data_IF_191504741193
#
_entry.id   IF_191504741193
#
_cell.length_a   1.000
_cell.length_b   1.000
_cell.length_c   1.000
_cell.angle_alpha   90.00
_cell.angle_beta   90.00
_cell.angle_gamma   90.00
#
_symmetry.space_group_name_H-M   'P 1'
#
loop_
_entity.id
_entity.type
_entity.pdbx_description
1 polymer ?
#
# COMPACT_ATOMS: atom_id res chain seq x y z
N UNK A 1 18.53 -2.05 -28.82
CA UNK A 1 17.40 -2.67 -28.70
C UNK A 1 16.96 -2.63 -29.52
N UNK A 2 16.87 -4.36 -30.80
CA UNK A 2 16.45 -4.04 -32.01
C UNK A 2 15.13 -5.13 -32.14
N UNK A 3 14.69 -5.44 -31.06
CA UNK A 3 12.93 -6.24 -30.98
C UNK A 3 12.59 -5.19 -29.53
N UNK A 4 11.83 -4.58 -29.24
CA UNK A 4 10.65 -4.43 -27.96
C UNK A 4 9.74 -5.41 -28.21
N UNK A 5 10.11 -6.47 -27.22
CA UNK A 5 7.89 -7.03 -26.64
C UNK A 5 7.17 -6.40 -26.95
N UNK A 6 6.35 -6.69 -28.03
CA UNK A 6 5.43 -5.09 -28.21
C UNK A 6 3.87 -5.48 -26.83
N UNK A 7 4.48 -6.60 -26.03
CA UNK A 7 3.45 -6.83 -24.39
C UNK A 7 4.02 -6.00 -23.67
N UNK A 8 5.54 -4.99 -24.23
CA UNK A 8 6.42 -3.85 -22.62
C UNK A 8 6.13 -2.77 -23.70
N UNK A 9 5.86 -2.10 -22.73
CA UNK A 9 6.00 -0.74 -23.19
C UNK A 9 6.93 0.23 -21.69
N UNK A 10 8.07 0.70 -21.96
CA UNK A 10 8.30 1.61 -21.19
C UNK A 10 7.87 3.05 -21.26
N UNK A 11 7.38 3.33 -19.64
CA UNK A 11 6.91 5.26 -19.52
C UNK A 11 7.96 5.90 -19.53
N UNK A 12 8.43 7.11 -19.76
CA UNK A 12 9.06 7.54 -19.07
C UNK A 12 7.73 9.00 -18.26
N UNK A 13 7.82 8.48 -17.61
CA UNK A 13 6.47 9.36 -16.43
C UNK A 13 6.97 10.88 -16.30
N UNK A 14 7.98 10.67 -16.03
CA UNK A 14 8.70 12.12 -15.98
C UNK A 14 8.57 13.33 -17.30
N UNK A 15 8.84 12.55 -18.10
CA UNK A 15 8.80 13.25 -19.35
C UNK A 15 7.30 14.03 -19.69
N UNK A 16 6.38 12.59 -19.07
CA UNK A 16 4.97 13.24 -19.63
C UNK A 16 4.60 14.39 -18.41
N UNK A 17 4.92 13.93 -17.14
CA UNK A 17 4.84 15.06 -16.19
C UNK A 17 4.90 16.31 -16.47
N UNK A 18 6.56 16.43 -16.86
CA UNK A 18 6.92 17.98 -17.43
C UNK A 18 6.17 18.36 -18.40
N UNK A 19 5.73 17.25 -19.12
CA UNK A 19 4.68 18.31 -20.07
C UNK A 19 3.34 18.84 -19.65
N UNK A 20 2.75 18.00 -18.44
CA UNK A 20 1.57 18.82 -18.03
C UNK A 20 1.26 20.21 -17.78
N UNK A 21 0.26 20.69 -18.25
CA UNK A 21 -0.02 22.45 -17.75
C UNK A 21 -1.37 22.04 -17.10
N UNK A 22 -1.74 23.15 -16.77
CA UNK A 22 -3.56 23.19 -16.09
C UNK A 22 -4.04 23.76 -17.54
N UNK A 23 -5.05 23.23 -17.39
CA UNK A 23 -5.98 23.65 -18.52
C UNK A 23 -6.15 25.11 -18.73
N UNK A 24 -6.11 26.01 -20.31
CA UNK A 24 -6.15 27.55 -19.77
C UNK A 24 -4.55 27.96 -19.58
N UNK A 25 -3.44 27.76 -19.05
CA UNK A 25 -2.46 28.16 -19.11
C UNK A 25 -1.35 27.35 -19.05
N UNK A 26 -1.15 27.71 -20.43
CA UNK A 26 0.69 26.91 -20.57
C UNK A 26 1.70 26.71 -19.47
N UNK A 27 1.67 27.85 -19.40
CA UNK A 27 2.72 28.63 -18.52
C UNK A 27 2.64 28.16 -16.73
N UNK A 28 1.43 27.44 -16.34
CA UNK A 28 0.85 26.70 -15.00
C UNK A 28 1.27 24.88 -15.19
N UNK A 29 2.15 25.20 -14.83
CA UNK A 29 2.89 23.41 -14.89
C UNK A 29 2.07 22.68 -13.93
N UNK A 30 2.01 21.68 -13.73
CA UNK A 30 0.95 20.99 -13.11
C UNK A 30 1.73 20.28 -12.00
N UNK A 31 2.77 19.50 -12.68
CA UNK A 31 3.17 18.37 -11.37
C UNK A 31 5.04 18.66 -11.23
N UNK A 32 5.78 19.37 -12.01
CA UNK A 32 6.91 19.88 -11.65
C UNK A 32 7.18 21.00 -13.18
N UNK A 33 8.20 21.94 -12.99
CA UNK A 33 8.62 23.14 -13.50
C UNK A 33 8.85 22.82 -14.82
N UNK A 34 9.99 21.86 -15.09
CA UNK A 34 10.66 21.03 -16.19
C UNK A 34 10.97 19.54 -15.88
N UNK A 35 11.79 19.16 -16.91
CA UNK A 35 11.94 17.76 -16.72
C UNK A 35 13.09 17.48 -15.41
N UNK A 36 14.16 18.45 -15.52
CA UNK A 36 14.77 18.13 -14.66
C UNK A 36 14.63 18.32 -12.71
N UNK A 37 13.66 18.77 -12.73
CA UNK A 37 12.89 19.29 -11.89
C UNK A 37 11.98 17.75 -11.04
N UNK A 38 11.14 17.60 -12.73
CA UNK A 38 10.57 16.25 -12.68
C UNK A 38 11.08 14.93 -11.59
N UNK A 39 12.41 15.20 -12.16
CA UNK A 39 13.23 13.80 -12.03
C UNK A 39 13.81 13.66 -10.90
N UNK A 40 14.03 15.16 -10.11
CA UNK A 40 14.33 15.31 -8.59
C UNK A 40 13.04 14.95 -8.09
N UNK A 41 12.00 15.59 -8.54
CA UNK A 41 10.94 15.42 -7.04
C UNK A 41 10.50 14.00 -7.06
N UNK A 42 10.37 13.11 -8.56
CA UNK A 42 10.08 11.81 -8.44
C UNK A 42 11.35 10.49 -8.21
N UNK A 43 12.00 11.24 -7.79
CA UNK A 43 13.03 10.41 -7.58
C UNK A 43 12.87 9.71 -6.21
N UNK A 44 11.48 9.04 -6.24
CA UNK A 44 11.43 8.25 -4.95
C UNK A 44 10.12 7.94 -5.11
N UNK A 45 9.17 7.57 -3.70
CA UNK A 45 7.69 6.65 -3.92
C UNK A 45 6.77 7.12 -4.88
N UNK A 46 6.81 8.57 -5.15
CA UNK A 46 5.19 9.40 -5.66
C UNK A 46 5.34 9.17 -7.12
N UNK A 47 6.45 8.28 -7.90
CA UNK A 47 6.76 8.00 -9.05
C UNK A 47 5.08 7.03 -9.39
N UNK A 48 5.13 6.33 -8.29
CA UNK A 48 3.88 5.08 -8.27
C UNK A 48 2.74 6.11 -8.70
N UNK A 49 2.68 7.07 -8.15
CA UNK A 49 1.33 7.90 -8.18
C UNK A 49 0.94 8.12 -9.81
N UNK A 50 2.26 8.83 -10.38
CA UNK A 50 2.68 9.20 -12.10
C UNK A 50 2.35 7.95 -12.92
N UNK A 51 2.30 6.91 -12.56
CA UNK A 51 2.73 5.79 -13.01
C UNK A 51 1.19 5.47 -13.17
N UNK A 52 0.01 5.31 -11.88
CA UNK A 52 -1.19 5.06 -12.04
C UNK A 52 -1.33 5.92 -13.49
N UNK A 53 -1.60 7.42 -13.26
CA UNK A 53 -1.96 8.69 -13.70
C UNK A 53 -1.48 8.17 -15.09
N UNK A 54 -0.16 8.41 -15.71
CA UNK A 54 0.18 8.64 -16.88
C UNK A 54 0.04 6.72 -17.84
N UNK A 55 0.03 5.83 -17.04
CA UNK A 55 -0.51 4.13 -18.27
C UNK A 55 -1.46 5.06 -18.77
N UNK A 56 -1.46 3.90 -19.40
CA UNK A 56 -2.37 3.48 -20.51
C UNK A 56 -3.82 3.01 -20.43
N UNK A 57 -3.31 2.05 -19.15
CA UNK A 57 -4.55 0.79 -18.77
C UNK A 57 -5.82 1.69 -18.01
N UNK A 58 -7.13 1.29 -18.61
CA UNK A 58 -7.83 1.11 -17.34
C UNK A 58 -8.08 1.06 -15.96
N UNK A 59 -7.43 -0.69 -15.81
CA UNK A 59 -7.01 -1.44 -14.98
C UNK A 59 -5.93 -1.62 -15.27
N UNK A 60 -5.23 -1.25 -13.45
CA UNK A 60 -3.82 -1.33 -13.23
C UNK A 60 -4.05 -1.75 -12.31
N UNK A 61 -2.44 -2.86 -12.61
CA UNK A 61 -1.82 -3.27 -10.60
C UNK A 61 -0.41 -2.96 -10.94
N UNK A 62 -0.14 -2.26 -10.21
CA UNK A 62 0.85 -1.38 -9.78
C UNK A 62 1.55 -2.17 -8.54
N UNK A 63 3.03 -2.85 -8.65
CA UNK A 63 3.84 -3.54 -8.22
C UNK A 63 5.19 -2.80 -8.07
N UNK A 64 5.50 -3.28 -7.01
CA UNK A 64 7.11 -3.28 -6.18
C UNK A 64 8.26 -4.09 -6.67
N UNK A 65 9.02 -3.92 -6.88
CA UNK A 65 10.22 -3.88 -7.95
C UNK A 65 10.40 -5.52 -6.69
N UNK A 66 10.19 -5.41 -5.47
CA UNK A 66 11.23 -6.61 -4.38
C UNK A 66 9.64 -7.46 -4.19
N UNK A 67 8.36 -7.70 -4.88
CA UNK A 67 7.01 -7.96 -4.49
C UNK A 67 7.70 -10.02 -5.32
N UNK A 68 7.26 -10.58 -4.48
CA UNK A 68 6.85 -12.23 -4.56
C UNK A 68 5.76 -12.91 -4.67
N UNK A 69 5.65 -13.14 -5.58
CA UNK A 69 4.06 -14.46 -5.58
C UNK A 69 4.28 -15.19 -5.07
N UNK A 70 3.35 -16.02 -4.11
CA UNK A 70 3.20 -17.50 -3.60
C UNK A 70 1.55 -18.17 -4.81
N UNK A 71 1.10 -16.95 -5.58
CA UNK A 71 0.26 -17.79 -6.34
C UNK A 71 -0.24 -16.90 -7.18
N UNK A 72 -0.36 -16.90 -8.32
CA UNK A 72 -1.22 -15.80 -9.65
C UNK A 72 -1.74 -14.92 -8.96
N UNK A 73 -1.37 -13.38 -9.00
CA UNK A 73 -2.15 -12.30 -8.72
C UNK A 73 -3.16 -12.22 -9.30
N UNK A 74 -3.35 -13.15 -10.95
CA UNK A 74 -4.44 -12.71 -11.75
C UNK A 74 -5.81 -13.24 -11.28
N UNK A 75 -5.91 -13.82 -10.24
CA UNK A 75 -7.37 -14.17 -9.61
C UNK A 75 -7.97 -12.83 -8.46
N UNK A 76 -7.01 -11.62 -8.76
CA UNK A 76 -7.64 -10.55 -7.85
C UNK A 76 -8.58 -10.13 -8.25
N UNK A 77 -8.27 -9.97 -10.11
CA UNK A 77 -9.59 -9.23 -10.62
C UNK A 77 -10.49 -9.62 -10.82
N UNK A 78 -10.80 -10.96 -10.22
CA UNK A 78 -12.32 -11.74 -10.46
C UNK A 78 -12.49 -11.50 -8.97
N UNK A 79 -12.01 -11.37 -7.76
CA UNK A 79 -12.82 -10.93 -6.48
C UNK A 79 -13.81 -10.04 -6.44
N UNK A 80 -14.66 -10.06 -5.48
CA UNK A 80 -16.04 -9.63 -5.35
C UNK A 80 -15.50 -7.92 -5.15
N UNK A 81 -14.51 -8.10 -4.03
CA UNK A 81 -13.57 -7.02 -3.75
C UNK A 81 -13.30 -5.74 -4.65
N UNK A 82 -12.31 -6.35 -5.45
CA UNK A 82 -12.28 -5.78 -6.93
C UNK A 82 -13.51 -5.76 -7.64
N UNK A 83 -14.32 -6.24 -8.21
CA UNK A 83 -15.53 -5.98 -8.86
C UNK A 83 -16.43 -5.24 -8.34
N UNK A 84 -16.89 -4.27 -6.95
CA UNK A 84 -17.83 -3.80 -6.53
C UNK A 84 -16.97 -2.47 -6.11
N UNK A 85 -15.45 -2.42 -6.60
CA UNK A 85 -14.90 -0.94 -6.22
C UNK A 85 -13.95 -0.63 -7.43
N UNK A 86 -13.33 -1.54 -8.02
CA UNK A 86 -12.06 -1.28 -8.79
C UNK A 86 -10.93 -1.25 -8.04
N UNK A 87 -10.33 -1.45 -6.67
CA UNK A 87 -9.34 -1.16 -6.19
C UNK A 87 -9.45 -2.02 -5.01
N UNK A 88 -8.36 -2.51 -4.99
CA UNK A 88 -8.07 -3.80 -3.73
C UNK A 88 -6.85 -3.01 -2.95
N UNK A 89 -6.49 -2.93 -1.42
CA UNK A 89 -5.57 -2.62 -1.03
C UNK A 89 -5.05 -3.23 -0.24
N UNK A 90 -3.42 -3.84 0.57
CA UNK A 90 -3.27 -4.23 1.92
C UNK A 90 -3.36 -3.04 2.68
N UNK A 91 -2.58 -3.99 4.09
CA UNK A 91 -2.81 -3.57 5.25
C UNK A 91 -1.33 -3.35 6.03
N UNK A 92 -0.96 -2.35 6.25
CA UNK A 92 0.71 -2.55 6.99
C UNK A 92 0.57 -2.77 8.21
N UNK A 93 2.10 -2.50 8.96
CA UNK A 93 2.03 -3.29 10.04
C UNK A 93 1.16 -2.16 10.78
N UNK A 94 0.78 -2.54 12.18
CA UNK A 94 0.17 -1.95 12.87
C UNK A 94 1.27 -1.25 14.53
N UNK A 95 2.16 -0.24 13.97
CA UNK A 95 2.96 -0.10 14.62
C UNK A 95 3.14 1.77 14.45
N UNK A 96 4.48 2.61 14.82
CA UNK A 96 4.81 3.74 14.87
C UNK A 96 3.30 4.45 15.36
N UNK A 97 3.01 4.35 16.23
CA UNK A 97 2.01 5.11 17.07
C UNK A 97 1.93 6.13 17.11
N UNK A 98 3.15 7.05 16.81
CA UNK A 98 3.11 8.34 17.03
C UNK A 98 3.86 8.98 15.51
N UNK A 99 4.06 8.16 14.54
CA UNK A 99 4.40 8.73 13.34
C UNK A 99 3.68 9.45 12.72
N UNK A 100 3.92 9.17 11.32
CA UNK A 100 3.01 9.64 9.84
C UNK A 100 1.46 9.99 10.53
N UNK A 101 0.45 9.15 10.24
CA UNK A 101 -0.83 9.03 10.20
C UNK A 101 -1.26 9.59 11.43
N UNK A 102 -0.65 9.24 12.77
CA UNK A 102 -0.44 9.13 13.71
C UNK A 102 0.40 10.10 14.95
N UNK A 103 0.84 11.03 14.01
CA UNK A 103 1.84 11.74 14.18
C UNK A 103 0.85 12.80 15.46
N UNK A 104 1.34 13.17 16.66
CA UNK A 104 0.27 13.99 17.36
C UNK A 104 1.23 14.73 17.73
N UNK A 105 0.99 16.75 18.16
CA UNK A 105 1.38 17.56 17.81
C UNK A 105 2.10 17.82 19.38
N UNK A 106 3.39 17.90 19.76
CA UNK A 106 4.12 18.02 20.88
C UNK A 106 3.37 19.76 21.43
N UNK A 107 2.73 20.41 20.30
CA UNK A 107 2.00 21.81 20.85
C UNK A 107 1.32 22.02 21.53
N UNK A 108 -0.13 21.18 21.11
CA UNK A 108 -1.13 21.16 21.78
C UNK A 108 -1.41 20.57 23.36
N UNK A 109 -1.23 21.51 24.34
CA UNK A 109 -0.53 21.06 25.60
C UNK A 109 -2.43 20.84 26.42
N UNK A 110 -3.06 19.50 25.74
CA UNK A 110 -4.42 19.13 26.98
C UNK A 110 -4.80 17.59 26.36
N UNK A 111 -5.74 17.42 27.10
CA UNK A 111 -5.67 16.00 26.67
C UNK A 111 -6.30 15.69 25.15
N UNK A 112 -6.92 16.65 24.22
CA UNK A 112 -7.40 16.59 22.82
C UNK A 112 -6.20 16.66 22.36
N UNK A 113 -4.36 16.78 22.87
CA UNK A 113 -3.00 16.25 22.08
C UNK A 113 -3.08 14.71 21.83
N UNK A 114 -3.84 14.52 22.67
CA UNK A 114 -3.76 12.78 22.69
C UNK A 114 -4.88 12.16 21.34
N UNK A 115 -5.83 12.39 21.28
CA UNK A 115 -6.73 12.02 20.55
C UNK A 115 -7.17 12.85 18.72
N UNK A 116 -6.31 13.52 18.92
CA UNK A 116 -6.02 14.09 17.62
C UNK A 116 -4.99 13.84 16.85
N UNK A 117 -4.31 12.87 15.81
CA UNK A 117 -3.64 12.51 14.95
C UNK A 117 -3.51 13.46 14.17
N UNK A 118 -2.32 13.46 12.74
CA UNK A 118 -2.06 14.13 11.45
C UNK A 118 -2.88 13.48 10.66
N UNK A 119 -3.44 11.98 10.73
CA UNK A 119 -4.62 11.97 9.79
C UNK A 119 -5.86 13.05 9.72
N UNK A 120 -6.17 13.10 11.03
CA UNK A 120 -7.48 13.44 11.54
C UNK A 120 -7.43 15.30 10.72
N UNK A 121 -6.19 15.86 11.25
CA UNK A 121 -6.10 16.87 10.93
C UNK A 121 -6.00 17.51 9.43
N UNK A 122 -5.35 16.39 8.62
CA UNK A 122 -4.82 16.21 7.10
C UNK A 122 -6.46 16.29 6.22
N UNK A 123 -7.43 15.39 7.10
CA UNK A 123 -8.78 15.22 6.47
C UNK A 123 -9.81 15.88 7.06
N UNK A 124 -9.87 16.91 8.18
CA UNK A 124 -10.54 18.40 8.27
C UNK A 124 -10.36 19.36 7.33
N UNK A 125 -8.68 19.65 7.16
CA UNK A 125 -8.21 20.66 6.19
C UNK A 125 -8.41 20.36 4.79
N UNK A 126 -8.61 19.23 4.30
CA UNK A 126 -9.01 18.93 3.14
C UNK A 126 -10.47 19.63 2.45
N UNK A 127 -10.12 20.09 1.43
CA UNK A 127 -11.22 20.74 0.59
C UNK A 127 -11.94 19.99 -0.74
N UNK A 128 -12.56 19.25 -0.70
CA UNK A 128 -13.37 18.51 -1.79
C UNK A 128 -14.18 18.76 -2.52
N UNK A 129 -14.54 20.09 -2.87
CA UNK A 129 -15.41 20.40 -3.30
C UNK A 129 -14.96 21.03 -4.71
N UNK A 130 -13.75 20.85 -5.10
CA UNK A 130 -13.05 21.14 -6.80
C UNK A 130 -13.44 19.38 -7.31
N UNK A 131 -13.31 18.62 -6.47
CA UNK A 131 -13.46 16.85 -7.15
C UNK A 131 -14.86 16.72 -7.47
N UNK A 132 -15.81 17.28 -6.65
CA UNK A 132 -17.37 16.58 -7.03
C UNK A 132 -17.64 16.43 -8.50
N UNK A 133 -16.96 17.53 -9.28
CA UNK A 133 -17.43 16.61 -10.71
C UNK A 133 -17.42 16.19 -11.50
N UNK A 134 -16.24 14.93 -10.72
CA UNK A 134 -16.02 13.45 -11.27
C UNK A 134 -16.95 12.52 -10.37
N UNK A 135 -16.91 11.58 -11.07
CA UNK A 135 -17.90 9.96 -10.98
C UNK A 135 -17.15 9.30 -9.60
N UNK A 136 -18.28 8.64 -9.20
CA UNK A 136 -17.60 7.83 -8.31
C UNK A 136 -18.36 6.65 -7.92
N UNK A 137 -18.15 5.36 -7.83
CA UNK A 137 -18.25 4.52 -7.35
C UNK A 137 -19.47 4.10 -5.94
N UNK A 138 -20.45 4.58 -6.22
CA UNK A 138 -21.34 3.97 -5.06
C UNK A 138 -20.98 2.80 -4.12
N UNK A 139 -21.19 3.52 -2.51
CA UNK A 139 -20.86 2.41 -1.77
C UNK A 139 -22.14 1.78 -1.33
N UNK A 140 -22.09 0.47 -1.17
CA UNK A 140 -23.48 -0.18 -0.49
C UNK A 140 -23.29 0.03 1.07
N UNK A 141 -22.40 0.62 1.89
CA UNK A 141 -22.29 1.08 2.97
C UNK A 141 -23.46 1.70 3.71
N UNK A 142 -24.52 1.64 4.89
CA UNK A 142 -25.40 2.77 5.04
C UNK A 142 -24.48 3.81 5.97
N UNK A 143 -22.89 3.82 5.62
CA UNK A 143 -22.30 4.46 6.65
C UNK A 143 -22.29 5.78 5.71
N UNK A 144 -22.69 6.54 4.94
CA UNK A 144 -22.78 7.37 4.00
C UNK A 144 -23.75 8.70 5.06
N UNK A 145 -24.69 8.19 6.05
CA UNK A 145 -24.67 8.65 7.06
C UNK A 145 -24.29 9.12 8.70
N UNK A 146 -22.75 8.50 8.65
CA UNK A 146 -21.60 9.41 9.33
C UNK A 146 -21.96 10.92 9.59
N UNK A 147 -21.84 11.15 10.57
CA UNK A 147 -21.88 12.79 10.88
C UNK A 147 -20.64 13.31 9.92
N UNK A 148 -20.43 14.29 9.64
CA UNK A 148 -19.23 15.23 9.35
C UNK A 148 -18.55 16.06 10.09
N UNK A 149 -19.65 15.88 11.32
CA UNK A 149 -18.79 16.43 12.37
C UNK A 149 -18.23 15.01 13.06
N UNK A 150 -16.98 14.82 13.63
CA UNK A 150 -16.44 13.64 14.63
C UNK A 150 -14.86 14.33 15.15
N UNK A 151 -15.00 13.88 16.56
CA UNK A 151 -13.93 14.38 17.29
C UNK A 151 -13.94 15.62 17.34
N UNK A 152 -14.95 16.54 17.33
CA UNK A 152 -14.56 17.98 17.67
C UNK A 152 -14.30 18.48 16.11
N UNK A 153 -14.13 18.12 15.28
CA UNK A 153 -13.76 18.41 14.15
C UNK A 153 -14.35 18.39 12.93
N UNK A 154 -14.94 19.09 11.78
CA UNK A 154 -15.78 19.07 10.86
C UNK A 154 -14.79 18.76 9.63
N UNK A 155 -16.08 17.89 8.78
CA UNK A 155 -15.37 17.31 7.80
C UNK A 155 -16.35 17.98 6.27
N UNK A 156 -15.46 18.40 5.29
CA UNK A 156 -16.04 18.59 4.06
C UNK A 156 -16.68 17.20 3.51
N UNK A 157 -16.90 16.50 3.48
CA UNK A 157 -17.24 15.15 3.19
C UNK A 157 -17.70 14.14 4.14
N UNK A 158 -17.99 12.99 3.73
CA UNK A 158 -18.64 12.31 5.05
C UNK A 158 -17.79 10.96 5.17
N UNK A 159 -16.99 10.78 6.84
CA UNK A 159 -15.84 9.75 7.05
C UNK A 159 -16.71 8.13 6.52
N UNK A 160 -16.09 7.45 6.19
CA UNK A 160 -16.16 6.18 5.63
C UNK A 160 -16.39 5.49 7.04
N UNK A 161 -17.07 4.14 6.75
CA UNK A 161 -17.06 3.44 7.88
C UNK A 161 -15.35 2.87 7.92
N UNK A 162 -14.72 2.50 6.94
CA UNK A 162 -13.21 1.88 6.72
C UNK A 162 -12.66 2.44 7.54
N UNK A 163 -12.60 4.35 7.41
CA UNK A 163 -11.65 4.78 8.21
C UNK A 163 -11.94 5.03 9.58
N UNK A 164 -13.12 5.19 10.06
CA UNK A 164 -13.33 5.52 11.59
C UNK A 164 -13.13 3.95 11.92
N UNK A 165 -13.13 3.06 11.73
CA UNK A 165 -12.83 2.07 12.10
C UNK A 165 -11.47 1.30 11.93
N UNK A 166 -9.94 1.86 11.40
CA UNK A 166 -9.18 1.87 10.92
C UNK A 166 -8.47 2.36 11.95
N UNK A 167 -7.45 1.00 12.34
CA UNK A 167 -6.22 1.38 13.13
C UNK A 167 -6.05 2.75 13.12
N UNK A 168 -5.64 3.59 12.08
CA UNK A 168 -4.70 4.54 12.02
C UNK A 168 -5.64 5.88 12.28
N UNK A 169 -7.25 5.38 12.38
CA UNK A 169 -8.21 6.60 12.66
C UNK A 169 -8.02 6.55 14.23
N UNK A 170 -8.32 5.58 14.44
CA UNK A 170 -7.82 4.69 16.54
C UNK A 170 -6.67 5.52 16.86
N UNK A 171 -5.76 5.95 16.09
CA UNK A 171 -4.00 6.17 16.48
C UNK A 171 -3.39 4.59 16.89
N UNK A 172 -3.76 3.50 16.31
CA UNK A 172 -3.09 2.38 17.25
C UNK A 172 -2.11 2.48 16.31
N UNK A 173 -1.35 3.03 15.06
CA UNK A 173 -0.71 2.79 13.69
C UNK A 173 -0.44 4.25 13.20
N UNK A 174 0.84 4.30 12.52
CA UNK A 174 1.07 5.48 11.62
C UNK A 174 1.00 5.02 10.47
N UNK A 175 0.72 3.80 10.08
CA UNK A 175 0.66 3.26 8.66
C UNK A 175 -0.82 2.55 8.29
N UNK A 176 -1.82 2.71 7.47
CA UNK A 176 -3.02 1.58 7.09
C UNK A 176 -2.38 0.88 6.32
N UNK A 177 -1.75 1.36 4.75
CA UNK A 177 -1.51 0.71 3.57
C UNK A 177 -0.67 0.29 3.04
N UNK A 178 -0.11 -0.92 3.08
CA UNK A 178 0.97 -1.49 2.39
C UNK A 178 0.89 -1.52 0.71
N UNK A 179 1.73 -0.53 -0.01
CA UNK A 179 1.98 -0.07 -1.55
C UNK A 179 2.45 -0.99 -2.45
N UNK A 180 3.09 -2.48 -1.84
CA UNK A 180 3.89 -3.43 -2.97
C UNK A 180 2.80 -3.76 -4.14
N UNK A 181 1.48 -3.81 -3.60
CA UNK A 181 0.75 -4.46 -4.54
C UNK A 181 -0.36 -3.45 -4.56
N UNK A 182 -1.02 -2.33 -5.40
CA UNK A 182 -2.52 -1.76 -5.78
C UNK A 182 -2.84 -2.04 -7.17
N UNK A 183 -4.42 -2.15 -7.00
CA UNK A 183 -5.46 -2.52 -7.93
C UNK A 183 -5.69 -1.21 -7.72
N UNK A 184 -5.81 -0.80 -9.48
CA UNK A 184 -6.61 0.69 -9.46
C UNK A 184 -7.22 0.56 -11.04
N UNK A 185 -8.68 0.49 -10.82
CA UNK A 185 -9.30 0.87 -12.21
C UNK A 185 -9.64 2.86 -12.22
N UNK A 186 -9.11 3.16 -13.12
CA UNK A 186 -9.58 4.30 -13.23
C UNK A 186 -10.37 4.63 -13.72
N UNK A 187 -11.11 4.25 -14.86
CA UNK A 187 -11.98 4.48 -15.02
C UNK A 187 -13.50 4.25 -14.61
N UNK A 188 -13.72 3.59 -13.37
CA UNK A 188 -14.24 3.40 -11.67
C UNK A 188 -13.75 4.50 -10.79
N UNK A 189 -12.59 4.92 -10.70
CA UNK A 189 -12.04 6.02 -9.86
C UNK A 189 -11.76 7.39 -10.27
N UNK A 190 -12.50 7.96 -11.36
CA UNK A 190 -11.92 8.67 -11.82
C UNK A 190 -11.80 10.71 -10.65
N UNK A 191 -12.49 10.04 -9.23
CA UNK A 191 -12.49 11.09 -9.05
C UNK A 191 -11.37 10.68 -7.81
N UNK A 192 -11.02 10.17 -7.37
CA UNK A 192 -10.38 9.14 -6.71
C UNK A 192 -8.61 9.58 -7.47
N UNK A 193 -8.98 9.75 -8.85
CA UNK A 193 -7.63 9.22 -9.66
C UNK A 193 -7.26 11.39 -9.70
N UNK A 194 -8.24 11.94 -9.47
CA UNK A 194 -7.85 13.35 -9.69
C UNK A 194 -7.50 14.06 -8.50
N UNK A 195 -7.49 13.07 -7.16
CA UNK A 195 -7.39 13.65 -5.89
C UNK A 195 -5.54 13.09 -5.63
N UNK A 196 -6.02 12.07 -6.09
CA UNK A 196 -4.04 11.39 -5.86
C UNK A 196 -3.46 12.31 -6.90
N UNK A 197 -3.71 12.64 -7.75
CA UNK A 197 -2.76 13.38 -8.67
C UNK A 197 -2.59 14.70 -8.13
N UNK A 198 -3.29 15.27 -7.50
CA UNK A 198 -3.63 16.56 -7.02
C UNK A 198 -2.64 16.45 -5.51
N UNK A 199 -2.38 15.42 -5.05
CA UNK A 199 -1.50 15.37 -3.86
C UNK A 199 0.20 15.53 -3.93
N UNK A 200 0.58 15.34 -5.43
CA UNK A 200 1.89 15.21 -5.73
C UNK A 200 1.94 16.46 -6.72
N UNK A 201 1.33 17.28 -6.86
CA UNK A 201 1.34 18.40 -7.98
C UNK A 201 1.51 19.42 -7.29
N UNK A 202 1.40 20.56 -7.89
CA UNK A 202 2.20 22.22 -7.82
C UNK A 202 1.17 22.86 -7.41
N UNK A 203 -0.01 22.89 -7.10
CA UNK A 203 -1.15 23.36 -6.32
C UNK A 203 -1.20 23.35 -4.99
N UNK A 204 0.00 23.10 -4.24
CA UNK A 204 0.54 24.06 -2.62
C UNK A 204 -0.79 23.31 -1.54
N UNK A 205 -1.53 21.79 -2.25
CA UNK A 205 -1.52 21.38 -0.77
C UNK A 205 -1.05 20.93 -0.13
N UNK A 206 -1.59 20.43 1.26
CA UNK A 206 -0.48 19.86 2.29
C UNK A 206 0.11 18.48 1.94
N UNK A 207 0.87 17.96 2.04
CA UNK A 207 1.55 16.85 2.45
C UNK A 207 0.74 15.89 3.13
N UNK A 208 0.23 14.54 2.64
CA UNK A 208 -0.31 13.25 3.23
C UNK A 208 0.85 12.89 4.15
N UNK A 209 0.52 13.04 5.55
CA UNK A 209 1.12 12.45 6.55
C UNK A 209 1.49 10.93 6.66
N UNK A 210 2.59 10.74 5.62
CA UNK A 210 2.82 9.38 4.69
C UNK A 210 4.14 9.29 4.73
N UNK A 211 4.92 7.45 5.27
CA UNK A 211 5.78 7.39 4.75
C UNK A 211 5.61 7.17 2.88
N UNK A 212 5.98 7.89 2.37
CA UNK A 212 6.17 7.86 0.91
C UNK A 212 4.70 8.24 0.48
N UNK A 213 4.46 7.46 -0.81
CA UNK A 213 2.98 7.26 -1.63
C UNK A 213 1.81 6.16 -1.02
N UNK A 214 2.59 5.58 0.10
CA UNK A 214 1.44 4.18 0.14
C UNK A 214 -0.03 4.78 1.29
N UNK A 215 0.09 5.55 1.63
CA UNK A 215 -1.38 6.48 2.36
C UNK A 215 -2.22 7.14 1.77
N UNK A 216 -1.29 7.56 0.40
CA UNK A 216 -2.34 8.34 -0.86
C UNK A 216 -3.67 7.68 -1.56
N UNK A 217 -3.20 6.44 -2.27
CA UNK A 217 -3.74 5.80 -2.54
C UNK A 217 -5.47 5.45 -2.00
N UNK A 218 -5.37 5.03 -0.73
CA UNK A 218 -6.71 5.03 0.19
C UNK A 218 -7.61 6.18 0.30
N UNK A 219 -6.22 7.45 0.85
CA UNK A 219 -6.70 8.49 1.48
C UNK A 219 -7.31 9.62 0.06
N UNK A 220 -7.31 9.37 -1.12
CA UNK A 220 -7.77 9.47 -2.16
C UNK A 220 -8.97 9.59 -2.25
N UNK A 221 -9.14 7.85 -2.60
CA UNK A 221 -10.63 7.06 -2.13
C UNK A 221 -11.55 7.35 -0.99
N UNK A 222 -11.12 7.93 0.01
CA UNK A 222 -11.59 8.40 1.41
C UNK A 222 -12.38 9.65 1.19
N UNK A 223 -11.15 10.56 0.72
CA UNK A 223 -11.51 12.38 0.09
C UNK A 223 -12.84 11.63 -0.70
N UNK A 224 -12.80 11.09 -1.82
CA UNK A 224 -13.92 11.10 -3.00
C UNK A 224 -14.80 10.87 -2.82
N UNK A 225 -15.24 10.31 -1.60
CA UNK A 225 -16.75 9.62 -1.26
C UNK A 225 -16.42 8.38 -2.12
N UNK A 226 -15.75 8.01 -2.52
CA UNK A 226 -15.98 6.62 -3.54
C UNK A 226 -15.69 5.33 -2.79
N UNK A 227 -16.55 4.53 -3.08
CA UNK A 227 -16.61 3.21 -2.66
C UNK A 227 -14.64 2.00 -2.75
N UNK A 228 -14.00 1.70 -1.53
CA UNK A 228 -13.08 1.10 -1.85
C UNK A 228 -13.36 0.17 -0.78
N UNK A 229 -12.20 -0.78 -0.99
CA UNK A 229 -11.99 -2.13 -0.17
C UNK A 229 -10.52 -2.88 -0.02
N UNK A 230 -9.84 -2.66 1.62
CA UNK A 230 -9.28 -3.47 2.31
C UNK A 230 -9.23 -4.70 2.12
N UNK A 231 -8.22 -5.39 2.05
CA UNK A 231 -7.68 -6.98 2.50
C UNK A 231 -8.83 -6.92 3.86
N UNK A 232 -9.19 -8.37 3.78
CA UNK A 232 -9.68 -8.66 5.20
C UNK A 232 -9.08 -9.14 6.68
N UNK A 233 -7.81 -9.61 5.62
CA UNK A 233 -6.31 -9.80 6.75
C UNK A 233 -5.48 -8.67 7.12
N UNK A 234 -5.18 -8.87 7.91
CA UNK A 234 -3.66 -8.15 8.57
C UNK A 234 -2.48 -8.64 8.15
N UNK A 235 -1.57 -7.76 7.68
CA UNK A 235 -0.50 -8.22 7.36
C UNK A 235 0.20 -9.05 8.65
N UNK A 236 1.22 -9.97 7.98
CA UNK A 236 1.81 -11.06 8.37
C UNK A 236 3.52 -11.06 8.28
N UNK A 237 3.99 -11.71 8.86
CA UNK A 237 5.67 -12.37 8.36
C UNK A 237 6.24 -13.08 7.82
N UNK A 238 7.11 -13.37 7.50
CA UNK A 238 7.54 -14.41 6.70
C UNK A 238 9.13 -14.44 7.12
N UNK A 239 10.14 -15.28 7.66
CA UNK A 239 11.44 -15.08 7.89
C UNK A 239 11.99 -16.40 8.49
N UNK A 240 13.10 -16.45 8.94
CA UNK A 240 13.84 -17.12 9.67
C UNK A 240 13.92 -17.31 11.39
N UNK A 241 13.84 -15.85 11.42
CA UNK A 241 14.01 -15.54 13.18
C UNK A 241 12.60 -15.56 13.81
N UNK A 242 12.53 -16.91 14.12
CA UNK A 242 10.73 -17.30 15.02
C UNK A 242 11.73 -17.43 16.60
N UNK A 243 11.22 -16.19 17.12
CA UNK A 243 11.27 -15.75 18.31
C UNK A 243 10.76 -16.62 19.65
N UNK A 244 8.93 -17.06 18.90
CA UNK A 244 8.72 -17.94 19.93
C UNK A 244 7.44 -18.41 18.83
N UNK A 245 7.65 -20.08 18.75
CA UNK A 245 6.62 -20.52 18.25
C UNK A 245 4.97 -20.25 18.82
N UNK A 246 4.16 -20.30 17.94
CA UNK A 246 2.94 -20.36 17.99
C UNK A 246 1.66 -21.07 17.33
N UNK A 247 1.14 -21.79 17.60
CA UNK A 247 -0.30 -22.49 17.67
C UNK A 247 -1.59 -22.08 17.35
N UNK A 248 -1.49 -21.26 18.58
CA UNK A 248 -3.11 -20.58 18.68
C UNK A 248 -2.86 -18.89 18.99
N UNK A 249 -2.10 -17.86 18.09
CA UNK A 249 -1.87 -16.59 18.10
C UNK A 249 -1.45 -16.02 19.46
N UNK A 250 -0.03 -17.07 19.44
CA UNK A 250 0.73 -16.86 20.75
C UNK A 250 2.08 -16.72 20.63
N UNK A 251 2.70 -17.02 18.86
CA UNK A 251 3.76 -17.22 18.90
C UNK A 251 4.34 -15.43 18.74
N UNK A 252 5.43 -15.63 18.60
CA UNK A 252 6.36 -14.34 17.31
C UNK A 252 7.39 -14.22 16.56
N UNK A 253 6.97 -14.09 15.08
CA UNK A 253 7.60 -14.27 14.23
C UNK A 253 8.17 -12.85 13.49
N UNK A 254 9.78 -12.44 13.65
CA UNK A 254 10.32 -11.42 12.79
C UNK A 254 10.72 -11.52 11.37
N UNK A 255 10.35 -10.79 10.83
CA UNK A 255 10.99 -10.93 9.40
C UNK A 255 9.99 -10.32 8.22
N UNK A 256 9.81 -10.28 7.04
CA UNK A 256 9.58 -9.31 6.63
C UNK A 256 8.05 -8.87 5.82
N UNK A 257 7.31 -8.71 5.42
CA UNK A 257 6.13 -8.45 4.94
C UNK A 257 4.78 -9.71 4.45
N UNK A 258 4.49 -10.34 5.14
CA UNK A 258 3.46 -11.39 4.21
C UNK A 258 2.35 -10.80 3.96
N UNK A 259 1.75 -11.03 3.20
CA UNK A 259 0.23 -10.59 2.71
C UNK A 259 -0.58 -12.39 2.01
N UNK A 260 -1.84 -12.00 2.58
CA UNK A 260 -2.34 -13.24 2.36
C UNK A 260 -3.33 -13.20 1.63
N UNK A 261 -4.27 -13.37 0.14
CA UNK A 261 -5.43 -13.46 -0.48
C UNK A 261 -6.21 -13.02 0.24
N UNK A 262 -7.07 -11.74 -0.33
CA UNK A 262 -7.69 -10.63 0.14
C UNK A 262 -9.26 -10.89 0.95
N UNK A 263 -9.52 -11.71 0.40
CA UNK A 263 -11.27 -11.95 0.56
C UNK A 263 -10.96 -13.45 1.57
N UNK A 264 -11.98 -13.18 2.35
CA UNK A 264 -12.62 -14.31 3.80
C UNK A 264 -13.27 -15.14 2.65
N UNK A 265 -12.47 -16.74 2.15
CA UNK A 265 -13.65 -17.65 1.62
C UNK A 265 -14.59 -18.33 2.53
N UNK A 266 -14.56 -18.64 3.49
CA UNK A 266 -15.35 -18.91 4.50
C UNK A 266 -16.23 -18.44 5.41
N UNK A 267 -17.46 -17.60 5.61
CA UNK A 267 -17.68 -16.59 6.66
C UNK A 267 -18.09 -16.87 7.98
N UNK A 268 -17.82 -18.36 8.10
CA UNK A 268 -18.27 -19.26 9.16
C UNK A 268 -16.80 -19.40 10.45
N UNK A 269 -15.91 -19.02 9.81
CA UNK A 269 -14.32 -19.37 9.54
C UNK A 269 -13.94 -17.52 10.76
N UNK A 270 -15.22 -16.92 11.43
CA UNK A 270 -14.82 -15.61 11.87
C UNK A 270 -13.63 -15.43 12.77
N UNK A 271 -13.06 -15.98 13.08
CA UNK A 271 -11.44 -16.08 13.89
C UNK A 271 -9.97 -16.62 13.21
N UNK A 272 -10.56 -17.71 12.79
CA UNK A 272 -9.50 -18.81 11.94
C UNK A 272 -9.04 -18.62 10.25
N UNK A 273 -8.90 -17.21 10.28
CA UNK A 273 -8.18 -17.04 8.71
C UNK A 273 -7.44 -18.16 8.02
N UNK A 274 -8.83 -18.86 7.13
CA UNK A 274 -8.06 -19.59 5.95
C UNK A 274 -7.56 -18.97 4.76
N UNK A 275 -6.68 -17.83 4.95
CA UNK A 275 -6.44 -17.33 3.70
C UNK A 275 -4.87 -17.58 3.29
N UNK A 276 -4.40 -18.05 2.30
CA UNK A 276 -3.53 -18.46 1.92
C UNK A 276 -2.60 -17.47 1.53
N UNK A 277 -1.21 -17.92 1.62
CA UNK A 277 -0.35 -16.40 1.43
C UNK A 277 -0.43 -16.19 -0.08
N UNK A 278 -0.25 -14.87 -0.43
CA UNK A 278 -0.42 -14.21 -1.50
C UNK A 278 0.95 -13.51 -2.17
N UNK A 279 1.35 -12.81 -1.28
CA UNK A 279 2.48 -12.02 -1.65
C UNK A 279 3.60 -12.05 -0.59
N UNK A 280 4.89 -12.12 -0.87
CA UNK A 280 5.75 -10.67 0.46
C UNK A 280 6.68 -9.76 -0.40
N UNK A 281 6.63 -8.74 0.42
CA UNK A 281 7.64 -7.74 0.19
C UNK A 281 8.97 -8.06 0.50
N UNK A 282 10.19 -7.65 0.40
CA UNK A 282 11.30 -7.75 0.80
C UNK A 282 12.52 -7.42 0.39
N UNK A 283 13.40 -6.76 0.97
CA UNK A 283 14.74 -5.93 0.57
C UNK A 283 15.92 -7.04 0.41
N UNK A 284 15.46 -8.46 0.87
CA UNK A 284 16.00 -9.27 0.70
C UNK A 284 15.75 -10.51 -0.22
N UNK A 285 14.78 -10.08 -1.39
CA UNK A 285 14.28 -10.93 -2.37
C UNK A 285 15.12 -11.82 -3.02
N UNK A 286 16.15 -11.90 -3.04
CA UNK A 286 17.28 -12.22 -3.67
C UNK A 286 18.19 -13.25 -2.63
N UNK A 287 17.93 -13.51 -1.63
CA UNK A 287 18.25 -14.59 -0.57
C UNK A 287 17.25 -15.78 0.07
N UNK A 288 16.23 -15.52 -0.59
CA UNK A 288 15.50 -16.17 0.10
C UNK A 288 15.53 -17.05 -0.82
N UNK A 289 14.70 -19.16 -0.95
CA UNK A 289 15.01 -19.90 -1.65
C UNK A 289 16.15 -20.86 -1.62
N UNK A 290 17.38 -20.27 -1.05
CA UNK A 290 18.61 -20.73 -0.85
C UNK A 290 19.03 -21.11 0.58
N UNK A 291 18.36 -20.70 1.85
CA UNK A 291 18.46 -20.72 3.18
C UNK A 291 18.85 -22.15 3.50
N UNK A 292 19.81 -22.53 4.38
CA UNK A 292 19.81 -23.33 5.27
C UNK A 292 19.09 -23.83 6.47
N UNK A 293 18.35 -23.00 6.82
CA UNK A 293 17.76 -22.73 7.66
C UNK A 293 16.05 -22.90 7.48
N UNK A 294 15.83 -23.63 8.33
CA UNK A 294 13.81 -23.28 7.72
C UNK A 294 13.16 -21.96 7.95
N UNK A 295 12.52 -21.60 6.97
CA UNK A 295 11.74 -20.86 7.00
C UNK A 295 10.44 -21.06 7.19
N UNK A 296 10.05 -20.03 8.01
CA UNK A 296 8.49 -19.47 8.36
C UNK A 296 7.60 -18.68 7.98
N UNK A 297 6.69 -18.78 8.36
CA UNK A 297 5.20 -17.96 8.09
C UNK A 297 4.40 -17.95 9.10
N UNK A 298 3.93 -16.53 9.01
CA UNK A 298 2.33 -16.39 9.62
C UNK A 298 1.25 -16.89 8.96
N UNK A 299 0.38 -17.67 9.40
CA UNK A 299 -1.31 -17.79 9.12
C UNK A 299 -1.98 -16.56 9.19
N UNK A 300 -2.79 -16.43 8.37
CA UNK A 300 -3.58 -15.37 8.03
C UNK A 300 -4.35 -14.50 9.43
N UNK A 301 -4.76 -13.32 9.75
CA UNK A 301 -4.93 -12.98 11.01
C UNK A 301 -6.44 -11.81 10.29
N UNK A 302 -7.62 -12.11 11.01
CA UNK A 302 -8.62 -10.68 10.35
C UNK A 302 -7.94 -9.28 10.72
N UNK A 303 -7.65 -8.12 9.94
CA UNK A 303 -7.52 -7.19 10.05
C UNK A 303 -7.84 -6.26 10.95
N UNK A 304 -9.34 -6.78 11.13
CA UNK A 304 -9.80 -5.71 12.47
C UNK A 304 -9.17 -6.04 14.01
N UNK A 305 -8.55 -6.65 14.13
CA UNK A 305 -7.66 -7.73 15.60
C UNK A 305 -6.57 -6.22 15.57
N UNK A 306 -6.63 -5.79 16.68
CA UNK A 306 -5.28 -5.25 17.45
C UNK A 306 -4.54 -5.60 18.13
N UNK A 307 -3.42 -6.77 18.04
CA UNK A 307 -2.82 -7.50 18.52
C UNK A 307 -2.06 -6.54 19.98
N UNK A 308 -1.87 -5.02 19.73
CA UNK A 308 -1.24 -4.39 20.96
C UNK A 308 -0.21 -3.66 21.07
N UNK A 309 0.44 -2.43 21.61
CA UNK A 309 1.39 -1.86 21.18
C UNK A 309 2.84 -2.71 20.80
N UNK A 310 3.60 -2.14 19.97
CA UNK A 310 4.88 -2.62 19.81
C UNK A 310 5.92 -2.19 20.94
N UNK A 311 5.50 -0.39 20.99
CA UNK A 311 6.26 0.02 22.06
C UNK A 311 6.09 -0.92 23.66
N UNK A 312 5.40 -0.58 23.87
CA UNK A 312 4.73 -2.18 25.21
C UNK A 312 5.65 -3.48 25.21
N UNK A 313 5.12 -4.17 24.12
CA UNK A 313 5.87 -5.62 23.91
C UNK A 313 7.05 -5.42 23.76
N UNK A 314 7.99 -4.52 23.55
CA UNK A 314 9.67 -3.91 23.34
C UNK A 314 9.98 -4.83 22.27
N UNK A 315 9.13 -5.30 21.13
CA UNK A 315 9.79 -5.88 20.29
C UNK A 315 10.05 -4.98 18.98
N UNK A 316 11.24 -5.89 17.96
CA UNK A 316 11.22 -5.01 16.84
C UNK A 316 9.76 -4.80 15.94
N UNK A 317 9.95 -3.80 15.07
CA UNK A 317 8.55 -3.63 14.05
C UNK A 317 8.28 -4.81 13.35
N UNK A 318 9.62 -5.37 12.84
CA UNK A 318 10.11 -6.15 12.07
C UNK A 318 9.01 -7.62 12.63
N UNK A 319 8.53 -7.57 14.45
CA UNK A 319 8.59 -8.83 14.77
C UNK A 319 6.76 -8.88 15.10
N UNK A 320 6.10 -9.19 14.26
CA UNK A 320 3.93 -9.24 14.39
C UNK A 320 4.31 -10.50 16.13
N UNK A 321 3.55 -9.78 16.76
CA UNK A 321 2.92 -10.98 18.09
C UNK A 321 1.40 -10.91 17.73
N UNK A 322 1.19 -12.21 19.04
CA UNK A 322 0.34 -13.12 18.94
C UNK A 322 -0.14 -13.66 17.47
N UNK A 323 1.12 -14.14 17.12
CA UNK A 323 0.69 -14.80 15.44
C UNK A 323 0.62 -16.46 15.47
N UNK A 324 0.09 -16.97 14.79
CA UNK A 324 0.17 -18.85 14.68
C UNK A 324 1.50 -18.55 13.51
N UNK A 325 2.27 -19.35 13.46
CA UNK A 325 3.45 -19.46 13.25
C UNK A 325 3.71 -21.21 12.46
N UNK A 326 3.99 -21.10 10.96
CA UNK A 326 3.73 -22.28 10.21
C UNK A 326 4.76 -22.45 9.37
N UNK A 327 5.20 -23.43 9.56
CA UNK A 327 6.35 -23.66 8.12
C UNK A 327 5.79 -23.31 6.86
N UNK A 328 6.97 -23.49 6.26
CA UNK A 328 6.16 -22.87 4.45
C UNK A 328 6.07 -24.49 3.79
N UNK A 329 4.65 -24.29 2.94
CA UNK A 329 4.80 -25.75 2.04
C UNK A 329 5.82 -26.01 1.07
N UNK A 330 6.01 -26.95 0.96
CA UNK A 330 6.69 -27.43 -0.07
C UNK A 330 7.10 -26.62 -1.31
N UNK A 331 5.58 -26.40 -1.81
CA UNK A 331 5.23 -25.47 -3.25
C UNK A 331 5.74 -24.01 -3.06
N UNK A 332 5.16 -23.40 -1.84
CA UNK A 332 5.77 -22.02 -1.55
C UNK A 332 7.42 -22.15 -1.28
N UNK A 333 7.75 -23.20 -0.50
CA UNK A 333 9.51 -23.19 -0.49
C UNK A 333 10.24 -23.28 -2.27
N UNK A 334 9.35 -24.44 -3.09
CA UNK A 334 10.37 -24.19 -4.30
C UNK A 334 10.01 -23.30 -5.49
N UNK A 335 8.76 -22.70 -4.79
CA UNK A 335 8.87 -21.06 -5.92
C UNK A 335 9.73 -20.23 -5.41
N UNK A 336 10.24 -20.22 -4.12
CA UNK A 336 11.47 -19.21 -3.71
C UNK A 336 12.72 -19.63 -4.31
N UNK A 337 12.73 -21.06 -4.18
CA UNK A 337 14.04 -21.99 -5.15
C UNK A 337 13.78 -21.11 -6.80
N UNK A 338 13.08 -21.24 -7.28
CA UNK A 338 12.61 -20.83 -8.36
C UNK A 338 13.41 -19.71 -9.18
N UNK A 339 12.81 -18.43 -8.37
CA UNK A 339 12.88 -17.36 -8.39
C UNK A 339 14.49 -17.26 -8.49
N UNK A 340 15.27 -17.63 -7.23
CA UNK A 340 16.57 -17.58 -7.45
C UNK A 340 17.15 -18.35 -8.55
N UNK A 341 16.75 -19.30 -9.03
CA UNK A 341 16.99 -19.97 -10.12
C UNK A 341 17.10 -19.38 -11.57
N UNK A 342 15.83 -17.77 -11.46
CA UNK A 342 16.11 -17.41 -12.49
C UNK A 342 16.82 -16.19 -12.37
N UNK A 343 17.15 -15.53 -11.67
CA UNK A 343 17.91 -14.58 -11.03
C UNK A 343 19.48 -15.10 -11.64
N UNK A 344 19.89 -15.99 -11.09
CA UNK A 344 21.35 -16.50 -11.57
C UNK A 344 21.30 -16.64 -13.25
N UNK A 345 20.20 -17.05 -14.00
CA UNK A 345 20.38 -17.65 -15.12
C UNK A 345 20.75 -15.48 -15.66
N UNK A 346 19.48 -14.56 -15.30
CA UNK A 346 19.76 -13.63 -15.47
C UNK A 346 21.29 -12.56 -15.86
N UNK A 347 21.94 -13.34 -14.37
CA UNK A 347 23.37 -12.43 -13.96
C UNK A 347 24.11 -13.00 -14.86
N UNK A 348 23.86 -13.88 -15.28
CA UNK A 348 25.12 -15.12 -16.52
C UNK A 348 24.83 -14.37 -17.51
N UNK A 349 23.30 -13.73 -18.10
CA UNK A 349 23.58 -13.09 -19.67
C UNK A 349 24.28 -11.62 -19.10
N UNK A 350 24.30 -11.05 -17.74
CA UNK A 350 24.74 -9.61 -17.22
C UNK A 350 26.41 -10.02 -18.12
N UNK A 351 27.08 -10.95 -16.94
CA UNK A 351 28.51 -11.20 -17.33
C UNK A 351 28.73 -11.98 -18.81
N UNK A 352 28.18 -12.04 -19.72
CA UNK A 352 28.21 -12.84 -20.92
C UNK A 352 28.25 -11.72 -22.26
N UNK A 353 27.57 -10.47 -22.10
CA UNK A 353 27.43 -9.83 -23.51
C UNK A 353 27.21 -8.34 -22.83
N UNK A 354 27.56 -7.51 -21.96
CA UNK A 354 27.68 -5.89 -21.48
C UNK A 354 28.88 -5.23 -20.73
N UNK A 355 29.47 -4.85 -21.99
CA UNK A 355 30.44 -4.37 -21.45
C UNK A 355 29.74 -2.76 -21.24
N UNK A 356 29.64 -2.54 -19.57
CA UNK A 356 29.92 -0.85 -19.51
C UNK A 356 28.29 0.22 -19.36
N UNK A 357 27.11 -0.35 -19.39
CA UNK A 357 26.02 0.06 -19.12
C UNK A 357 25.07 -0.01 -18.39
N UNK A 358 25.48 -0.93 -17.05
CA UNK A 358 24.89 -1.27 -15.39
C UNK A 358 25.84 -1.40 -14.77
N UNK A 359 25.79 0.04 -13.96
CA UNK A 359 26.03 0.30 -13.25
C UNK A 359 25.41 0.43 -12.05
N UNK A 360 24.57 -0.65 -11.41
CA UNK A 360 23.77 -0.17 -10.19
C UNK A 360 24.50 0.35 -8.58
N UNK A 361 24.40 1.82 -8.90
CA UNK A 361 24.52 2.61 -8.01
C UNK A 361 25.96 3.71 -8.11
N UNK A 362 25.95 4.32 -8.96
CA UNK A 362 26.71 5.50 -9.22
C UNK A 362 25.82 6.79 -9.29
#
# INVERSE_FOLDING_TARGET
MKQQDPLVRFYDVCELAANASVEDSVDRKLFCVDLEHCRYKFRGFDIKVLAVVYSRFQEVMLLDADTLFFQSPMTLWGTDKYKSTGTIFFHDRICLEYSFLAARSPFVGGQEGKAIGALHRFLSGFNVIPYHQFGVVGSRDPSLQNSKQLLGLDFSFHPSSILVNSHAWKLHTGHQMDSSLVLWNKARQPRATAILASFISLNGLPTVPSYGDKELFWIACELAETAYAFSDFAVGAIGTDLVAPGSSGDGVLCGDALQHFPEQTDAAKKSKADAEPLYMNSDYILKWGGATQPLYGTAARAAELYPGSFIDRKLPLSCPFDVTTMELSPAEAALLTQRLGIYNEVVAWIGEDWGAWWHPFA
#
